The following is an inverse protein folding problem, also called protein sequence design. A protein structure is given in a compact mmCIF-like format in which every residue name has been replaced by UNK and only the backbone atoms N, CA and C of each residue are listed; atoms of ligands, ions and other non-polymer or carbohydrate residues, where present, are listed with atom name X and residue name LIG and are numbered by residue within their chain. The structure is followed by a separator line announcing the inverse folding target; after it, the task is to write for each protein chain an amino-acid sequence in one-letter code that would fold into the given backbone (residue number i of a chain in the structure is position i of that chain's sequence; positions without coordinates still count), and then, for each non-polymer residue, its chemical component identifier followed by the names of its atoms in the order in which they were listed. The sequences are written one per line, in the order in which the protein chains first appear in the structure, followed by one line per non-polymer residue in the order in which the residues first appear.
data_IF_796076812379
#
_entry.id   IF_796076812379
#
_cell.length_a   1.000
_cell.length_b   1.000
_cell.length_c   1.000
_cell.angle_alpha   90.00
_cell.angle_beta   90.00
_cell.angle_gamma   90.00
#
_symmetry.space_group_name_H-M   'P 1'
#
loop_
_entity.id
_entity.type
_entity.pdbx_description
1 polymer ?
#
# COMPACT_ATOMS: atom_id res chain seq x y z
N UNK A 1 11.65 2.98 2.77
CA UNK A 1 10.79 3.41 1.51
C UNK A 1 11.23 4.64 1.03
N UNK A 2 11.72 5.84 1.26
CA UNK A 2 12.23 7.24 0.43
C UNK A 2 12.04 7.12 -0.90
N UNK A 3 12.36 5.90 -1.31
CA UNK A 3 12.49 5.52 -2.85
C UNK A 3 11.51 5.44 -3.30
N UNK A 4 10.44 5.21 -2.21
CA UNK A 4 8.97 4.94 -3.18
C UNK A 4 7.84 5.96 -3.65
N UNK A 5 7.40 5.90 -5.38
CA UNK A 5 6.98 7.41 -5.14
C UNK A 5 5.30 6.86 -5.79
N UNK A 6 4.91 5.49 -5.93
CA UNK A 6 3.62 4.91 -6.12
C UNK A 6 3.28 3.58 -5.46
N UNK A 7 2.34 3.43 -5.31
CA UNK A 7 1.84 2.31 -4.39
C UNK A 7 0.38 1.38 -4.99
N UNK A 8 -0.12 0.79 -5.53
CA UNK A 8 -1.22 0.11 -5.74
C UNK A 8 -1.59 -0.74 -5.04
N UNK A 9 -3.22 -1.05 -4.20
CA UNK A 9 -3.11 -1.68 -3.21
C UNK A 9 -4.22 -2.40 -3.59
N UNK A 10 -4.85 -3.64 -2.95
CA UNK A 10 -5.29 -4.40 -3.47
C UNK A 10 -5.81 -5.12 -1.99
N UNK A 11 -7.44 -4.68 -1.35
CA UNK A 11 -7.70 -5.29 -0.04
C UNK A 11 -9.08 -6.20 -0.16
N UNK A 12 -8.78 -7.75 0.39
CA UNK A 12 -10.09 -8.19 0.47
C UNK A 12 -11.38 -7.71 1.18
N UNK A 13 -10.93 -6.78 2.13
CA UNK A 13 -12.09 -6.37 3.09
C UNK A 13 -12.26 -4.67 3.02
N UNK A 14 -12.50 -3.83 2.07
CA UNK A 14 -12.56 -2.50 2.15
C UNK A 14 -13.06 -1.89 3.38
N UNK A 15 -14.00 -2.76 4.77
CA UNK A 15 -14.01 -2.07 5.93
C UNK A 15 -12.68 -2.21 6.23
N UNK A 16 -11.23 -2.64 5.78
CA UNK A 16 -10.49 -2.60 6.86
C UNK A 16 -9.45 -1.45 6.36
N UNK A 17 -10.07 -1.02 5.41
CA UNK A 17 -8.90 0.61 4.94
C UNK A 17 -8.10 1.33 5.96
N UNK A 18 -8.99 1.85 7.18
CA UNK A 18 -8.63 2.51 8.38
C UNK A 18 -7.13 1.71 8.74
N UNK A 19 -7.28 0.31 9.06
CA UNK A 19 -6.11 -0.62 9.22
C UNK A 19 -5.22 -0.04 8.62
N UNK A 20 -5.29 -0.64 7.34
CA UNK A 20 -4.13 -0.60 6.10
C UNK A 20 -3.75 1.00 5.89
N UNK A 21 -4.44 1.97 6.48
CA UNK A 21 -4.03 3.51 6.09
C UNK A 21 -3.38 3.68 6.75
N UNK A 22 -3.39 3.25 8.74
CA UNK A 22 -2.41 3.23 10.06
C UNK A 22 -1.31 2.69 9.47
N UNK A 23 -1.34 1.68 8.63
CA UNK A 23 -0.21 0.63 8.40
C UNK A 23 0.71 1.46 7.51
N UNK A 24 0.17 2.10 6.56
CA UNK A 24 0.75 2.58 5.58
C UNK A 24 1.48 3.94 6.07
N UNK A 25 0.65 4.99 7.20
CA UNK A 25 1.31 6.08 7.42
C UNK A 25 2.62 5.66 8.76
N UNK A 26 2.56 4.47 9.15
CA UNK A 26 3.23 4.03 9.80
C UNK A 26 4.73 3.92 8.93
N UNK A 27 4.79 2.65 8.16
CA UNK A 27 5.68 2.36 6.92
C UNK A 27 6.30 3.97 6.16
N UNK A 28 5.49 5.17 6.08
CA UNK A 28 5.75 6.20 5.11
C UNK A 28 5.92 7.63 6.20
N UNK A 29 7.08 7.32 7.14
CA UNK A 29 6.87 8.96 8.42
C UNK A 29 6.79 9.75 7.95
N UNK A 30 7.88 10.08 6.57
CA UNK A 30 7.77 11.54 5.62
C UNK A 30 6.75 11.69 4.95
N UNK A 31 6.00 10.86 5.26
CA UNK A 31 4.78 11.14 3.79
C UNK A 31 3.89 9.92 2.79
N UNK A 32 3.06 9.49 2.40
CA UNK A 32 2.78 8.39 1.56
C UNK A 32 2.85 8.79 -0.06
N UNK A 33 3.58 8.05 -0.51
CA UNK A 33 3.78 8.09 -1.73
C UNK A 33 2.30 8.35 -2.64
N UNK A 34 2.31 8.53 -4.32
CA UNK A 34 0.68 8.76 -4.66
C UNK A 34 0.33 7.02 -4.36
N UNK A 35 -0.96 7.06 -4.44
CA UNK A 35 -1.65 5.70 -4.11
C UNK A 35 -2.99 5.69 -4.93
N UNK A 36 -3.62 4.42 -5.37
CA UNK A 36 -4.59 3.88 -5.60
C UNK A 36 -5.22 2.59 -4.81
N UNK A 37 -6.28 2.55 -4.18
CA UNK A 37 -6.78 1.32 -3.52
C UNK A 37 -7.94 0.86 -3.96
N UNK A 38 -7.94 -0.69 -4.09
CA UNK A 38 -9.03 -0.71 -4.77
C UNK A 38 -9.41 -2.12 -3.99
N UNK A 39 -11.00 -2.65 -4.16
CA UNK A 39 -11.28 -3.70 -3.14
C UNK A 39 -11.48 -4.92 -4.18
N UNK A 40 -11.12 -6.25 -3.80
CA UNK A 40 -10.70 -7.41 -4.61
C UNK A 40 -11.65 -8.49 -3.77
N UNK A 41 -12.23 -9.60 -4.57
CA UNK A 41 -12.44 -10.68 -3.92
C UNK A 41 -11.69 -11.49 -3.55
N UNK A 42 -10.30 -11.99 -3.78
CA UNK A 42 -9.69 -12.73 -3.84
C UNK A 42 -8.24 -12.13 -3.41
N UNK A 43 -7.30 -12.61 -2.85
CA UNK A 43 -5.46 -12.60 -3.43
C UNK A 43 -4.92 -14.26 -3.56
N UNK A 44 -3.40 -13.96 -4.34
CA UNK A 44 -2.94 -15.20 -5.02
C UNK A 44 -2.80 -16.39 -3.36
N UNK A 45 -3.07 -15.56 -2.27
CA UNK A 45 -2.73 -16.84 -1.14
C UNK A 45 -4.28 -16.06 -0.31
N UNK A 46 -5.42 -17.40 -0.02
CA UNK A 46 -6.48 -17.06 1.05
C UNK A 46 -6.57 -16.24 2.06
N UNK A 47 -5.45 -16.36 2.83
CA UNK A 47 -5.32 -15.66 4.10
C UNK A 47 -4.78 -14.00 3.93
N UNK A 48 -4.34 -13.76 2.75
CA UNK A 48 -4.07 -12.52 2.37
C UNK A 48 -4.90 -11.66 2.76
N UNK A 49 -5.01 -10.31 3.41
CA UNK A 49 -6.06 -9.50 3.49
C UNK A 49 -5.83 -7.99 2.53
N UNK A 50 -4.40 -8.14 2.36
CA UNK A 50 -3.72 -7.01 1.58
C UNK A 50 -2.72 -7.32 0.69
N UNK A 51 -2.51 -6.65 -0.53
CA UNK A 51 -1.83 -6.54 -1.67
C UNK A 51 -1.02 -5.06 -1.54
N UNK A 52 0.07 -4.94 -1.82
CA UNK A 52 0.49 -4.01 -2.49
C UNK A 52 1.62 -4.10 -3.67
N UNK A 53 1.65 -3.31 -4.45
CA UNK A 53 2.49 -3.21 -5.54
C UNK A 53 3.05 -1.56 -5.59
N UNK A 54 4.31 -1.86 -5.62
CA UNK A 54 4.86 -0.76 -5.52
C UNK A 54 6.13 -0.67 -6.89
N UNK A 55 5.98 1.13 -6.90
CA UNK A 55 6.92 1.58 -7.74
C UNK A 55 7.97 2.31 -7.15
N UNK A 56 9.15 2.22 -7.44
CA UNK A 56 10.51 3.33 -6.84
C UNK A 56 11.64 3.39 -8.03
N UNK A 57 12.09 4.74 -7.77
CA UNK A 57 13.17 5.23 -8.45
C UNK A 57 14.39 5.46 -7.64
N UNK A 58 15.25 4.85 -7.83
CA UNK A 58 16.70 4.69 -6.73
C UNK A 58 17.14 6.00 -6.15
N UNK A 59 17.22 6.30 -5.45
CA UNK A 59 17.83 7.85 -4.76
C UNK A 59 17.08 8.92 -5.19
N UNK A 60 15.43 8.72 -5.26
CA UNK A 60 14.49 9.57 -5.53
C UNK A 60 14.05 10.28 -3.92
N UNK A 61 14.09 9.35 -3.26
CA UNK A 61 14.11 10.09 -2.20
C UNK A 61 14.92 11.24 -1.22
N UNK A 62 14.50 11.80 -0.74
CA UNK A 62 15.11 13.21 0.50
C UNK A 62 15.65 12.38 1.39
#
# INVERSE_FOLDING_TARGET
MADVIKINTFLTDMSQYGEFSKARNEAFPAGVPASASYSTPTLVLPSLLVEVEAIAIIGSGS
#
